data_IF_886750250176
#
_entry.id   IF_886750250176
#
_cell.length_a   1.000
_cell.length_b   1.000
_cell.length_c   1.000
_cell.angle_alpha   90.00
_cell.angle_beta   90.00
_cell.angle_gamma   90.00
#
_symmetry.space_group_name_H-M   'P 1'
#
loop_
_entity.id
_entity.type
_entity.pdbx_description
1 polymer ?
#
# COMPACT_ATOMS: atom_id res chain seq x y z
N UNK A 1 -12.31 -12.88 28.01
CA UNK A 1 -11.28 -13.09 27.87
C UNK A 1 -10.34 -11.29 27.74
N UNK A 2 -8.93 -11.22 28.75
CA UNK A 2 -8.82 -9.58 28.71
C UNK A 2 -8.84 -8.96 27.31
N UNK A 3 -9.03 -8.37 26.53
CA UNK A 3 -8.52 -7.34 24.99
C UNK A 3 -7.25 -7.43 24.70
N UNK A 4 -6.64 -7.36 25.87
CA UNK A 4 -4.75 -7.75 25.81
C UNK A 4 -4.42 -9.34 25.40
N UNK A 5 -5.27 -9.60 25.99
CA UNK A 5 -5.13 -11.39 25.62
C UNK A 5 -5.77 -12.16 23.96
N UNK A 6 -6.56 -11.51 23.46
CA UNK A 6 -7.33 -11.27 22.25
C UNK A 6 -6.12 -12.17 20.85
N UNK A 7 -5.66 -11.58 20.89
CA UNK A 7 -4.30 -11.42 19.97
C UNK A 7 -3.81 -12.82 20.11
N UNK A 8 -3.24 -13.17 21.21
CA UNK A 8 -2.60 -14.25 21.49
C UNK A 8 -4.13 -15.66 21.09
N UNK A 9 -5.12 -15.34 21.66
CA UNK A 9 -5.93 -16.55 21.77
C UNK A 9 -6.34 -16.62 20.22
N UNK A 10 -6.49 -15.93 19.56
CA UNK A 10 -6.62 -16.16 18.26
C UNK A 10 -5.63 -16.03 17.08
N UNK A 11 -4.58 -16.23 17.28
CA UNK A 11 -3.24 -16.44 17.07
C UNK A 11 -3.12 -18.04 16.99
N UNK A 12 -3.86 -18.76 17.60
CA UNK A 12 -3.54 -20.17 18.17
C UNK A 12 -4.62 -20.77 16.62
N UNK A 13 -5.52 -20.31 16.66
CA UNK A 13 -6.17 -20.79 15.12
C UNK A 13 -6.11 -19.90 14.13
N UNK A 14 -5.29 -18.93 13.55
CA UNK A 14 -4.87 -18.32 12.78
C UNK A 14 -4.15 -19.04 11.93
N UNK A 15 -4.16 -19.31 10.33
CA UNK A 15 -3.35 -20.12 9.62
C UNK A 15 -1.93 -19.22 9.88
N UNK A 16 -0.52 -19.79 8.71
CA UNK A 16 0.75 -19.22 9.49
C UNK A 16 1.18 -18.00 8.71
N UNK A 17 0.31 -17.89 7.59
CA UNK A 17 0.48 -16.79 6.89
C UNK A 17 -0.81 -15.07 7.63
N UNK A 18 -1.35 -15.30 8.34
CA UNK A 18 -2.35 -14.39 9.30
C UNK A 18 -1.55 -14.30 10.75
N UNK A 19 -1.37 -13.08 10.96
CA UNK A 19 -0.62 -12.35 12.86
C UNK A 19 -1.57 -11.59 13.06
N UNK A 20 -1.94 -11.84 14.04
CA UNK A 20 -2.45 -10.73 14.96
C UNK A 20 -1.29 -9.81 15.97
N UNK A 21 -0.63 -8.88 15.62
CA UNK A 21 0.45 -8.48 16.41
C UNK A 21 -0.22 -8.07 17.77
N UNK A 22 -1.11 -7.32 17.99
CA UNK A 22 -1.90 -6.47 19.30
C UNK A 22 -3.08 -6.41 18.87
N UNK A 23 -3.62 -6.44 20.38
CA UNK A 23 -5.08 -6.25 20.89
C UNK A 23 -5.42 -4.97 21.84
N UNK A 24 -6.52 -4.33 21.45
CA UNK A 24 -6.22 -3.21 22.49
C UNK A 24 -8.11 -3.24 22.89
N UNK A 25 -8.85 -2.93 23.88
CA UNK A 25 -9.64 -2.03 23.78
C UNK A 25 -9.82 -0.65 23.89
N UNK A 26 -10.86 -0.69 22.46
CA UNK A 26 -11.24 0.97 22.32
C UNK A 26 -12.57 1.33 22.53
N UNK A 27 -12.83 2.83 22.73
CA UNK A 27 -14.40 3.29 22.48
C UNK A 27 -15.02 2.48 21.72
N UNK A 28 -16.12 2.82 22.52
CA UNK A 28 -17.43 1.83 22.09
C UNK A 28 -17.86 2.85 20.44
N UNK A 29 -17.96 3.84 20.47
CA UNK A 29 -18.03 4.56 19.25
C UNK A 29 -16.97 4.29 18.49
N UNK A 30 -16.10 3.89 18.56
CA UNK A 30 -14.99 4.02 17.55
C UNK A 30 -14.74 2.61 16.43
N UNK A 31 -14.34 3.26 14.93
CA UNK A 31 -14.97 2.34 13.90
C UNK A 31 -13.71 2.32 12.64
N UNK A 32 -13.42 1.00 12.40
CA UNK A 32 -11.53 1.10 12.13
C UNK A 32 -11.69 1.94 10.52
N UNK A 33 -13.35 2.26 10.21
CA UNK A 33 -13.11 2.91 8.67
C UNK A 33 -13.27 4.18 8.98
N UNK A 34 -14.13 4.45 9.59
CA UNK A 34 -14.65 5.84 9.91
C UNK A 34 -14.14 6.46 11.02
N UNK A 35 -12.74 7.03 10.52
CA UNK A 35 -11.81 7.45 11.72
C UNK A 35 -11.93 9.24 11.56
N UNK A 36 -11.82 10.20 11.80
CA UNK A 36 -11.89 11.54 11.48
C UNK A 36 -9.95 11.50 11.78
N UNK A 37 -9.23 12.15 10.85
CA UNK A 37 -8.11 12.49 10.93
C UNK A 37 -6.80 11.40 10.61
N UNK A 38 -7.24 10.29 10.01
CA UNK A 38 -6.69 9.12 10.41
C UNK A 38 -6.10 9.53 8.55
N UNK A 39 -4.70 9.30 8.25
CA UNK A 39 -4.03 9.28 7.27
C UNK A 39 -3.72 7.60 6.75
N UNK A 40 -3.75 7.21 5.78
CA UNK A 40 -3.75 6.10 5.02
C UNK A 40 -2.24 6.35 4.31
N UNK A 41 -1.43 5.32 4.32
CA UNK A 41 -0.11 4.87 3.76
C UNK A 41 -0.58 4.00 2.73
N UNK A 42 -0.12 4.28 1.48
CA UNK A 42 -0.22 2.98 0.54
C UNK A 42 1.35 2.93 0.08
N UNK A 43 1.73 1.49 -0.11
CA UNK A 43 3.05 0.95 -0.71
C UNK A 43 2.47 0.62 -1.80
N UNK A 44 3.29 0.67 -3.11
CA UNK A 44 3.18 -0.25 -4.10
C UNK A 44 5.10 -0.57 -4.79
N UNK A 45 5.24 -1.84 -4.38
CA UNK A 45 6.06 -2.72 -5.08
C UNK A 45 5.88 -3.16 -6.56
N UNK A 46 6.73 -2.35 -7.06
CA UNK A 46 7.07 -2.34 -8.80
C UNK A 46 8.34 -2.82 -9.20
N UNK A 47 8.71 -4.29 -9.38
CA UNK A 47 9.98 -4.97 -10.09
C UNK A 47 9.87 -5.01 -11.36
N UNK A 48 10.73 -3.76 -11.60
CA UNK A 48 10.50 -3.25 -13.16
C UNK A 48 12.13 -4.04 -13.70
N UNK A 49 12.06 -5.29 -14.23
CA UNK A 49 13.17 -5.99 -14.81
C UNK A 49 12.90 -6.72 -16.09
N UNK A 50 13.59 -7.59 -17.15
CA UNK A 50 13.43 -8.02 -18.08
C UNK A 50 12.73 -9.49 -17.70
N UNK A 51 12.69 -10.28 -16.74
CA UNK A 51 12.43 -11.35 -16.39
C UNK A 51 11.92 -11.38 -14.93
N UNK A 52 10.50 -11.62 -14.76
CA UNK A 52 10.35 -12.04 -13.47
C UNK A 52 11.04 -13.05 -12.41
N UNK A 53 10.68 -11.84 -11.01
CA UNK A 53 11.22 -13.12 -9.69
C UNK A 53 10.74 -13.56 -9.11
N UNK A 54 10.37 -15.07 -9.50
CA UNK A 54 9.36 -16.04 -8.65
C UNK A 54 9.44 -15.67 -7.09
N UNK A 55 9.95 -15.58 -6.79
CA UNK A 55 10.50 -15.19 -5.12
C UNK A 55 9.53 -14.32 -4.66
N UNK A 56 9.50 -13.33 -5.44
CA UNK A 56 8.35 -12.02 -5.38
C UNK A 56 7.03 -11.57 -6.03
N UNK A 57 6.79 -12.54 -6.87
CA UNK A 57 5.40 -12.60 -7.40
C UNK A 57 4.19 -12.22 -6.68
N UNK A 58 4.52 -13.05 -5.47
CA UNK A 58 3.20 -12.74 -4.18
C UNK A 58 3.42 -11.09 -3.86
N UNK A 59 4.35 -10.61 -4.02
CA UNK A 59 4.66 -9.02 -3.46
C UNK A 59 5.32 -8.11 -3.65
N UNK A 60 5.30 -7.99 -5.60
CA UNK A 60 4.94 -6.82 -6.31
C UNK A 60 4.30 -7.18 -7.49
N UNK A 61 4.01 -6.21 -8.73
CA UNK A 61 3.96 -6.35 -9.89
C UNK A 61 5.02 -6.25 -10.78
N UNK A 62 4.93 -6.94 -11.52
CA UNK A 62 6.31 -7.56 -12.43
C UNK A 62 5.98 -6.22 -13.60
N UNK A 63 6.72 -5.81 -14.54
CA UNK A 63 6.98 -4.83 -15.25
C UNK A 63 8.15 -4.72 -16.04
N UNK A 64 7.86 -5.53 -17.33
CA UNK A 64 8.91 -5.93 -18.28
C UNK A 64 9.85 -4.42 -19.29
N UNK A 65 8.80 -3.80 -19.45
CA UNK A 65 9.78 -2.39 -20.16
C UNK A 65 10.05 -1.79 -19.21
N UNK A 66 11.25 -1.04 -19.58
CA UNK A 66 11.89 -0.05 -19.00
C UNK A 66 10.87 1.26 -18.41
N UNK A 67 10.88 1.57 -17.10
CA UNK A 67 10.01 2.65 -16.84
C UNK A 67 11.15 4.01 -16.37
N UNK A 68 10.06 5.13 -17.34
CA UNK A 68 11.11 6.25 -16.81
C UNK A 68 10.35 6.37 -15.43
N UNK A 69 11.02 6.83 -14.48
CA UNK A 69 11.26 6.99 -12.87
C UNK A 69 11.07 8.35 -12.98
N UNK A 70 12.01 9.19 -13.53
CA UNK A 70 11.96 10.92 -13.60
C UNK A 70 10.42 10.88 -13.84
N UNK A 71 10.20 10.53 -15.15
CA UNK A 71 8.59 10.95 -15.76
C UNK A 71 7.46 10.76 -14.79
N UNK A 72 7.67 10.00 -13.98
CA UNK A 72 6.84 9.49 -12.76
C UNK A 72 6.72 10.06 -11.77
N UNK A 73 7.89 10.67 -11.31
CA UNK A 73 7.99 12.16 -10.47
C UNK A 73 7.22 13.10 -10.89
N UNK A 74 7.43 13.48 -11.95
CA UNK A 74 6.53 15.07 -12.50
C UNK A 74 5.57 14.26 -12.28
N UNK A 75 5.12 13.70 -13.09
CA UNK A 75 3.36 13.01 -12.58
C UNK A 75 2.42 13.18 -11.24
N UNK A 76 3.91 12.36 -10.47
CA UNK A 76 3.10 12.02 -9.17
C UNK A 76 2.94 13.62 -8.37
N UNK A 77 3.58 14.75 -8.99
CA UNK A 77 3.81 15.94 -8.03
C UNK A 77 2.19 16.88 -8.57
N UNK A 78 1.86 16.17 -9.78
CA UNK A 78 0.48 17.19 -9.64
C UNK A 78 -0.85 16.70 -9.16
N UNK A 79 -0.87 14.65 -8.52
CA UNK A 79 -1.43 14.26 -7.42
C UNK A 79 -1.67 14.68 -5.91
N UNK A 80 -0.54 15.79 -5.65
CA UNK A 80 -0.33 16.05 -4.82
C UNK A 80 -0.99 17.45 -4.17
N UNK A 81 -2.25 17.50 -3.57
CA UNK A 81 -2.97 18.36 -2.63
C UNK A 81 -4.66 17.70 -2.79
N UNK A 82 -5.58 18.65 -2.78
CA UNK A 82 -6.63 18.51 -2.72
C UNK A 82 -7.31 18.16 -4.16
N UNK A 83 -7.54 16.68 -4.33
CA UNK A 83 -8.71 16.79 -5.83
C UNK A 83 -9.77 15.79 -5.73
N UNK A 84 -10.62 15.95 -7.08
CA UNK A 84 -11.14 14.97 -7.32
C UNK A 84 -10.52 13.72 -8.18
N UNK A 85 -10.79 12.67 -7.37
CA UNK A 85 -10.52 11.67 -8.16
C UNK A 85 -11.67 10.79 -8.67
N UNK A 86 -12.75 11.32 -9.61
CA UNK A 86 -14.00 10.65 -10.12
C UNK A 86 -12.73 9.40 -11.06
N UNK A 87 -12.54 10.25 -11.94
CA UNK A 87 -11.53 9.56 -12.96
C UNK A 87 -11.10 8.44 -12.91
N UNK A 88 -10.40 8.08 -11.74
CA UNK A 88 -9.75 7.16 -11.10
C UNK A 88 -10.32 6.26 -10.59
N UNK A 89 -11.55 6.36 -10.03
CA UNK A 89 -12.55 5.17 -9.33
C UNK A 89 -13.28 4.70 -10.56
N UNK A 90 -13.46 3.25 -10.07
CA UNK A 90 -14.38 2.24 -10.45
C UNK A 90 -15.47 2.89 -11.02
N UNK A 91 -16.22 2.07 -12.06
CA UNK A 91 -17.47 2.72 -12.47
C UNK A 91 -18.64 2.05 -11.96
N UNK A 92 -18.14 1.08 -10.68
CA UNK A 92 -19.53 0.15 -9.69
C UNK A 92 -19.36 1.03 -8.41
N UNK A 93 -18.45 2.15 -7.82
CA UNK A 93 -18.15 2.25 -7.02
C UNK A 93 -19.32 2.91 -6.68
N UNK A 94 -19.86 3.05 -5.55
CA UNK A 94 -21.01 3.33 -4.44
C UNK A 94 -20.85 4.67 -3.46
N UNK A 95 -19.23 5.33 -3.44
CA UNK A 95 -18.71 6.34 -3.15
C UNK A 95 -19.19 7.42 -3.83
N UNK A 96 -19.85 8.19 -3.05
CA UNK A 96 -20.59 9.47 -3.37
C UNK A 96 -19.73 10.85 -3.49
N UNK A 97 -18.29 10.37 -2.25
CA UNK A 97 -17.69 11.71 -2.44
C UNK A 97 -16.20 11.02 -2.84
N UNK A 98 -15.88 11.63 -3.90
CA UNK A 98 -14.43 11.21 -4.90
C UNK A 98 -13.27 12.12 -4.61
N UNK A 99 -13.65 13.09 -3.65
CA UNK A 99 -12.43 14.16 -3.11
C UNK A 99 -11.45 13.29 -1.97
N UNK A 100 -10.40 13.93 -2.34
CA UNK A 100 -9.00 13.41 -1.63
C UNK A 100 -8.07 13.99 -1.55
N UNK A 101 -7.71 13.70 -0.27
CA UNK A 101 -5.83 14.57 -0.09
C UNK A 101 -4.98 13.95 0.05
N UNK A 102 -4.15 14.55 -1.00
CA UNK A 102 -3.16 13.46 -1.36
C UNK A 102 -2.10 14.39 -0.36
N UNK A 103 -1.34 13.75 0.79
CA UNK A 103 -0.44 14.33 1.39
C UNK A 103 1.08 14.23 1.15
N UNK A 104 1.43 13.22 0.43
CA UNK A 104 2.98 12.85 -0.14
C UNK A 104 2.52 11.97 -0.77
N UNK A 105 3.52 11.87 -2.04
CA UNK A 105 3.70 11.04 -3.29
C UNK A 105 5.04 10.89 -3.13
N UNK A 106 5.75 9.66 -2.52
CA UNK A 106 7.58 9.93 -2.68
C UNK A 106 7.49 8.69 -3.28
N UNK A 107 8.26 8.46 -4.31
CA UNK A 107 9.51 7.13 -4.95
C UNK A 107 10.66 6.74 -3.94
N UNK A 108 10.47 5.87 -3.66
CA UNK A 108 11.61 5.24 -2.82
C UNK A 108 12.40 4.55 -3.69
N UNK A 109 13.02 5.00 -4.62
CA UNK A 109 14.32 3.71 -5.41
C UNK A 109 14.79 3.33 -4.70
N UNK A 110 14.43 2.30 -3.99
CA UNK A 110 15.09 1.34 -3.23
C UNK A 110 16.08 0.30 -4.08
N UNK A 111 16.64 0.65 -5.06
CA UNK A 111 17.86 -0.49 -5.60
C UNK A 111 18.36 -0.65 -4.19
N UNK A 112 18.05 -1.94 -3.79
CA UNK A 112 19.17 -3.01 -2.54
C UNK A 112 19.87 -3.69 -4.08
N UNK A 113 21.00 -3.36 -4.30
CA UNK A 113 21.74 -4.18 -5.20
C UNK A 113 21.93 -5.51 -4.66
N UNK A 114 20.95 -6.41 -5.57
CA UNK A 114 21.60 -7.47 -5.54
C UNK A 114 22.84 -7.94 -6.57
N UNK A 115 23.53 -8.63 -6.11
CA UNK A 115 24.85 -8.42 -7.45
C UNK A 115 24.60 -9.80 -8.82
N UNK A 116 23.16 -9.24 -9.20
CA UNK A 116 23.02 -10.67 -10.35
C UNK A 116 21.78 -10.22 -10.97
N UNK A 117 20.87 -9.87 -10.94
CA UNK A 117 19.93 -9.10 -11.54
C UNK A 117 19.23 -7.98 -11.47
N UNK A 118 19.12 -7.26 -12.69
CA UNK A 118 19.12 -5.26 -12.51
C UNK A 118 17.54 -5.50 -12.45
N UNK A 119 16.87 -5.24 -11.51
CA UNK A 119 15.59 -4.85 -10.99
C UNK A 119 15.22 -3.45 -10.07
N UNK A 120 14.98 -2.32 -10.63
CA UNK A 120 14.53 -1.36 -10.11
C UNK A 120 13.07 -1.46 -9.48
N UNK A 121 13.37 -1.41 -8.20
CA UNK A 121 12.35 -1.40 -7.34
C UNK A 121 11.89 0.22 -6.92
N UNK A 122 10.56 0.06 -7.45
CA UNK A 122 9.87 1.41 -6.73
C UNK A 122 8.46 1.81 -6.30
N UNK A 123 8.69 2.23 -4.59
CA UNK A 123 7.51 2.07 -3.89
C UNK A 123 7.00 3.53 -4.36
N UNK A 124 5.70 3.59 -4.65
CA UNK A 124 4.82 4.51 -4.65
C UNK A 124 3.94 4.40 -3.36
#
# INVERSE_FOLDING_TARGET
IPPERMAYALNQKLPDDIVIRQSCQVPDDWHPRYQDHVVKTYEYHICNAPVPNPLKRRYSTHVSFPMDVEAMKKGAAYLIGEHDFVSFCNIKTNVEDTVRTVYALDHAGRGRHYPSNHGKWISL
#
